data_IF_619142082334
#
_entry.id   IF_619142082334
#
_cell.length_a   1.000
_cell.length_b   1.000
_cell.length_c   1.000
_cell.angle_alpha   90.00
_cell.angle_beta   90.00
_cell.angle_gamma   90.00
#
_symmetry.space_group_name_H-M   'P 1'
#
loop_
_entity.id
_entity.type
_entity.pdbx_description
1 polymer ?
#
# COMPACT_ATOMS: atom_id res chain seq x y z
N UNK A 1 -28.53 -29.28 -28.41
CA UNK A 1 -27.45 -27.85 -28.60
C UNK A 1 -28.03 -27.28 -27.18
N UNK A 2 -26.16 -27.61 -26.29
CA UNK A 2 -26.47 -27.11 -25.00
C UNK A 2 -26.27 -25.62 -24.90
N UNK A 3 -26.96 -24.82 -24.16
CA UNK A 3 -26.76 -23.51 -24.31
C UNK A 3 -26.28 -23.19 -22.86
N UNK A 4 -24.45 -23.18 -23.00
CA UNK A 4 -23.53 -23.09 -21.73
C UNK A 4 -23.79 -21.70 -20.94
N UNK A 5 -24.37 -22.31 -19.82
CA UNK A 5 -25.44 -21.87 -18.86
C UNK A 5 -24.24 -20.80 -17.97
N UNK A 6 -22.88 -21.20 -18.38
CA UNK A 6 -21.55 -20.51 -17.99
C UNK A 6 -20.98 -18.97 -18.80
N UNK A 7 -21.88 -18.77 -19.87
CA UNK A 7 -21.04 -17.82 -20.26
C UNK A 7 -21.73 -16.24 -19.36
N UNK A 8 -20.89 -15.86 -18.66
CA UNK A 8 -21.13 -14.53 -17.84
C UNK A 8 -21.52 -13.77 -19.19
N UNK A 9 -22.09 -13.03 -18.21
CA UNK A 9 -22.99 -11.86 -19.76
C UNK A 9 -21.96 -10.65 -20.19
N UNK A 10 -21.60 -10.00 -21.04
CA UNK A 10 -20.11 -9.01 -21.49
C UNK A 10 -20.60 -7.76 -20.49
N UNK A 11 -21.73 -7.95 -19.97
CA UNK A 11 -21.22 -6.13 -18.86
C UNK A 11 -20.91 -6.88 -17.84
N UNK A 12 -21.13 -7.93 -17.13
CA UNK A 12 -20.61 -8.17 -15.62
C UNK A 12 -19.23 -8.64 -15.88
N UNK A 13 -18.62 -9.09 -17.23
CA UNK A 13 -17.48 -9.18 -17.86
C UNK A 13 -16.77 -7.92 -17.57
N UNK A 14 -17.26 -7.04 -18.40
CA UNK A 14 -17.12 -5.62 -18.00
C UNK A 14 -17.08 -4.90 -16.59
N UNK A 15 -17.48 -4.77 -15.84
CA UNK A 15 -17.76 -4.77 -14.51
C UNK A 15 -17.16 -4.83 -13.71
N UNK A 16 -16.56 -6.46 -13.67
CA UNK A 16 -15.66 -6.74 -12.91
C UNK A 16 -14.27 -6.34 -13.70
N UNK A 17 -13.97 -6.18 -14.69
CA UNK A 17 -12.41 -5.66 -15.41
C UNK A 17 -12.43 -4.73 -15.09
N UNK A 18 -13.49 -3.65 -15.04
CA UNK A 18 -13.30 -2.24 -14.41
C UNK A 18 -13.13 -1.53 -12.57
N UNK A 19 -13.38 -3.09 -11.74
CA UNK A 19 -13.13 -3.07 -10.29
C UNK A 19 -11.86 -3.64 -10.51
N UNK A 20 -11.10 -4.42 -11.22
CA UNK A 20 -9.88 -5.06 -11.59
C UNK A 20 -8.76 -3.71 -11.70
N UNK A 21 -8.96 -3.01 -12.80
CA UNK A 21 -8.66 -1.82 -13.57
C UNK A 21 -8.42 -0.79 -12.37
N UNK A 22 -9.72 -0.91 -11.51
CA UNK A 22 -9.70 0.64 -10.57
C UNK A 22 -8.53 -0.13 -9.28
N UNK A 23 -8.44 -1.23 -9.08
CA UNK A 23 -7.79 -1.86 -7.82
C UNK A 23 -6.83 -1.67 -7.96
N UNK A 24 -6.11 -2.00 -9.57
CA UNK A 24 -4.77 -2.25 -9.70
C UNK A 24 -4.25 -0.44 -10.12
N UNK A 25 -4.76 0.35 -10.71
CA UNK A 25 -4.69 1.84 -10.88
C UNK A 25 -4.15 1.81 -9.08
N UNK A 26 -5.67 1.67 -8.41
CA UNK A 26 -5.56 2.57 -7.10
C UNK A 26 -3.78 2.09 -5.99
N UNK A 27 -3.34 0.30 -6.38
CA UNK A 27 -2.42 -0.41 -5.88
C UNK A 27 -0.83 0.36 -5.98
N UNK A 28 -1.34 1.17 -7.29
CA UNK A 28 0.23 1.72 -8.17
C UNK A 28 0.17 3.16 -7.65
N UNK A 29 -1.19 3.71 -7.67
CA UNK A 29 -0.93 5.72 -6.69
C UNK A 29 -0.58 5.54 -5.60
N UNK A 30 -1.31 3.90 -4.87
CA UNK A 30 -0.49 4.46 -3.23
C UNK A 30 0.50 3.76 -3.18
N UNK A 31 1.27 3.13 -3.85
CA UNK A 31 2.48 2.48 -4.32
C UNK A 31 3.50 3.68 -4.01
N UNK A 32 2.99 4.33 -5.34
CA UNK A 32 3.60 5.35 -6.27
C UNK A 32 4.00 6.16 -4.78
N UNK A 33 3.16 7.02 -4.66
CA UNK A 33 2.83 7.95 -3.61
C UNK A 33 3.88 7.74 -2.11
N UNK A 34 3.95 6.60 -1.07
CA UNK A 34 4.40 6.09 -0.01
C UNK A 34 6.02 6.10 -0.40
N UNK A 35 6.53 5.69 -1.49
CA UNK A 35 7.41 5.20 -2.29
C UNK A 35 8.24 7.13 -2.35
N UNK A 36 7.23 7.89 -2.87
CA UNK A 36 7.71 9.30 -2.41
C UNK A 36 7.82 9.96 -1.58
N UNK A 37 7.21 10.05 -0.61
CA UNK A 37 7.41 10.33 0.82
C UNK A 37 8.48 9.67 0.92
N UNK A 38 9.13 8.13 1.05
CA UNK A 38 10.02 7.57 1.88
C UNK A 38 11.47 8.28 1.23
N UNK A 39 11.50 8.64 -0.19
CA UNK A 39 12.55 9.02 -0.84
C UNK A 39 13.12 10.30 -0.02
N UNK A 40 11.47 11.13 -0.43
CA UNK A 40 11.81 12.47 0.08
C UNK A 40 12.14 12.80 1.31
N UNK A 41 12.28 11.73 2.48
CA UNK A 41 12.15 11.54 3.46
C UNK A 41 13.83 11.14 4.10
N UNK A 42 13.94 10.47 3.64
CA UNK A 42 15.64 9.94 3.54
C UNK A 42 16.67 10.84 2.80
N UNK A 43 16.71 11.66 1.87
CA UNK A 43 17.32 11.78 1.26
C UNK A 43 17.59 13.64 1.61
N UNK A 44 16.14 14.11 2.33
CA UNK A 44 15.91 15.91 2.72
C UNK A 44 16.35 15.65 4.26
N UNK A 45 16.48 14.46 4.70
CA UNK A 45 16.77 14.35 5.57
C UNK A 45 16.06 15.07 7.10
N UNK A 46 14.64 14.63 6.69
CA UNK A 46 13.41 15.09 7.14
C UNK A 46 12.92 14.80 8.64
N UNK A 47 12.99 15.50 9.54
CA UNK A 47 12.58 15.58 11.07
C UNK A 47 11.95 14.25 11.03
N UNK A 48 10.86 13.99 10.44
CA UNK A 48 9.92 12.59 10.44
C UNK A 48 10.06 11.97 8.70
N UNK A 49 10.28 10.34 9.04
CA UNK A 49 10.30 9.77 7.88
C UNK A 49 8.99 8.53 7.78
N UNK A 50 8.52 8.19 7.20
CA UNK A 50 7.39 7.93 6.77
C UNK A 50 7.66 6.52 5.90
N UNK A 51 7.28 5.31 6.34
CA UNK A 51 7.96 3.52 5.83
C UNK A 51 5.98 3.06 6.16
N UNK A 52 5.42 2.84 4.70
CA UNK A 52 3.82 2.28 4.90
C UNK A 52 4.54 0.85 4.37
N UNK A 53 4.45 -0.31 4.74
CA UNK A 53 4.22 -1.54 4.12
C UNK A 53 3.14 -1.52 3.60
N UNK A 54 2.13 -1.53 3.66
CA UNK A 54 0.61 -1.99 3.00
C UNK A 54 1.24 -1.38 2.07
N UNK A 55 1.86 -0.14 1.79
CA UNK A 55 1.63 0.51 0.11
C UNK A 55 2.99 -0.44 -0.73
N UNK A 56 3.68 -1.55 -0.42
CA UNK A 56 4.68 -2.39 -1.12
C UNK A 56 3.95 -3.43 -1.28
N UNK A 57 3.03 -4.13 -0.33
CA UNK A 57 2.19 -5.17 -0.58
C UNK A 57 0.75 -4.63 -1.58
N UNK A 58 0.65 -3.74 -1.73
CA UNK A 58 0.05 -3.38 -2.75
C UNK A 58 0.39 -3.13 -4.00
N UNK A 59 1.57 -2.94 -4.39
CA UNK A 59 2.44 -3.31 -5.60
C UNK A 59 2.35 -4.07 -5.99
N UNK A 60 2.25 -5.32 -5.43
CA UNK A 60 2.59 -6.63 -6.01
C UNK A 60 0.80 -7.06 -6.49
N UNK A 61 0.34 -6.92 -5.41
CA UNK A 61 -1.15 -7.27 -5.66
C UNK A 61 -1.28 -6.25 -7.07
N UNK A 62 -1.02 -5.16 -7.53
CA UNK A 62 -1.33 -4.54 -8.51
C UNK A 62 -0.74 -4.97 -9.84
N UNK A 63 0.79 -5.79 -9.68
CA UNK A 63 1.06 -6.43 -10.58
C UNK A 63 0.27 -7.57 -11.26
N UNK A 64 -0.13 -8.75 -10.03
CA UNK A 64 -1.16 -9.18 -10.38
C UNK A 64 -2.22 -8.71 -11.33
N UNK A 65 -2.74 -7.47 -10.67
CA UNK A 65 -4.20 -7.17 -11.54
C UNK A 65 -4.00 -6.57 -12.54
N UNK A 66 -2.57 -6.77 -13.09
CA UNK A 66 -2.18 -6.28 -14.38
C UNK A 66 -2.91 -7.38 -15.45
N UNK A 67 -2.07 -8.59 -14.98
CA UNK A 67 -2.58 -9.61 -15.44
C UNK A 67 -3.69 -10.16 -15.91
N UNK A 68 -4.48 -9.61 -15.21
CA UNK A 68 -6.53 -9.88 -14.58
C UNK A 68 -7.06 -8.99 -15.65
N UNK A 69 -6.61 -7.70 -15.90
CA UNK A 69 -6.83 -6.52 -16.77
C UNK A 69 -6.36 -6.65 -18.28
N UNK A 70 -5.53 -7.34 -18.45
CA UNK A 70 -4.95 -7.93 -19.53
C UNK A 70 -6.02 -8.84 -20.25
N UNK A 71 -5.95 -10.42 -19.20
CA UNK A 71 -6.95 -11.14 -19.75
C UNK A 71 -8.21 -11.09 -19.89
N UNK A 72 -8.77 -10.04 -19.35
CA UNK A 72 -10.16 -10.28 -18.99
C UNK A 72 -10.57 -8.40 -20.90
N UNK A 73 -10.17 -7.61 -20.64
CA UNK A 73 -9.59 -7.15 -22.04
C UNK A 73 -9.27 -7.71 -22.96
N UNK A 74 -8.38 -8.56 -23.16
CA UNK A 74 -8.52 -9.82 -24.56
C UNK A 74 -10.01 -10.77 -24.86
N UNK A 75 -10.67 -11.33 -23.67
CA UNK A 75 -11.50 -11.63 -23.54
C UNK A 75 -12.67 -10.97 -24.37
N UNK A 76 -12.77 -10.09 -23.56
CA UNK A 76 -13.84 -8.53 -24.04
C UNK A 76 -13.87 -8.63 -25.41
N UNK A 77 -12.46 -8.55 -26.26
CA UNK A 77 -12.02 -8.17 -27.65
C UNK A 77 -12.41 -10.23 -28.34
N UNK A 78 -13.06 -10.84 -27.96
CA UNK A 78 -13.09 -12.03 -28.43
C UNK A 78 -11.73 -13.06 -28.78
N UNK A 79 -10.30 -12.55 -28.33
CA UNK A 79 -9.38 -12.68 -28.84
C UNK A 79 -8.77 -13.72 -27.96
N UNK A 80 -8.42 -14.90 -28.74
CA UNK A 80 -7.45 -15.79 -27.78
C UNK A 80 -6.32 -15.28 -27.47
N UNK A 81 -5.50 -16.27 -25.98
CA UNK A 81 -4.72 -16.09 -25.64
C UNK A 81 -3.66 -16.94 -26.61
N UNK A 82 -1.91 -16.43 -27.05
CA UNK A 82 -1.06 -17.29 -27.13
C UNK A 82 -0.33 -17.97 -26.32
N UNK A 83 0.39 -18.19 -26.70
CA UNK A 83 1.25 -19.49 -24.87
C UNK A 83 2.33 -18.07 -24.56
N UNK A 84 2.92 -17.41 -26.15
CA UNK A 84 3.76 -16.56 -25.68
C UNK A 84 3.07 -15.31 -24.35
N UNK A 85 2.43 -15.03 -24.70
CA UNK A 85 1.13 -13.95 -24.05
C UNK A 85 1.25 -14.59 -22.17
N UNK A 86 0.86 -16.01 -22.49
CA UNK A 86 0.24 -16.89 -21.53
C UNK A 86 2.10 -17.32 -20.44
N UNK A 87 2.83 -17.35 -21.28
CA UNK A 87 3.98 -17.20 -20.30
C UNK A 87 4.72 -16.04 -19.73
N UNK A 88 4.55 -14.96 -20.10
CA UNK A 88 4.28 -13.26 -19.30
C UNK A 88 3.19 -13.03 -18.34
N UNK A 89 1.95 -13.59 -18.58
CA UNK A 89 1.49 -13.52 -17.65
C UNK A 89 1.76 -14.28 -16.59
N UNK A 90 2.52 -15.29 -16.56
CA UNK A 90 2.63 -16.52 -15.62
C UNK A 90 4.07 -16.22 -14.83
N UNK A 91 4.49 -14.88 -15.84
CA UNK A 91 5.98 -14.37 -14.81
C UNK A 91 5.68 -13.33 -14.40
N UNK A 92 4.36 -12.56 -14.92
CA UNK A 92 3.85 -11.20 -13.99
C UNK A 92 2.93 -11.92 -12.84
N UNK A 93 2.17 -12.89 -12.78
CA UNK A 93 1.73 -13.47 -11.41
C UNK A 93 3.06 -13.93 -10.44
N UNK A 94 4.02 -14.66 -10.97
CA UNK A 94 4.68 -14.95 -9.64
C UNK A 94 5.20 -14.38 -9.68
N UNK A 95 5.87 -13.44 -10.23
CA UNK A 95 6.67 -11.85 -10.00
C UNK A 95 5.73 -11.06 -9.12
N UNK A 96 4.58 -10.45 -9.32
CA UNK A 96 3.99 -9.72 -8.22
C UNK A 96 3.58 -10.59 -7.15
N UNK A 97 3.41 -11.75 -7.02
CA UNK A 97 3.35 -12.65 -6.01
C UNK A 97 4.56 -12.83 -4.89
N UNK A 98 5.44 -13.10 -5.68
CA UNK A 98 7.05 -12.75 -4.95
C UNK A 98 7.34 -11.19 -4.28
N UNK A 99 6.66 -10.38 -5.31
CA UNK A 99 7.01 -9.30 -5.28
C UNK A 99 6.17 -8.97 -3.49
N UNK A 100 5.02 -9.09 -3.83
CA UNK A 100 3.80 -9.20 -2.57
C UNK A 100 4.50 -9.32 -1.33
N UNK A 101 5.40 -10.54 -1.25
CA UNK A 101 5.97 -11.06 -0.13
C UNK A 101 7.09 -10.22 0.43
N UNK A 102 8.16 -10.67 -0.52
CA UNK A 102 9.40 -10.30 -0.19
C UNK A 102 9.83 -8.68 -0.29
N UNK A 103 9.13 -8.08 -1.07
CA UNK A 103 9.46 -6.56 -1.22
C UNK A 103 8.97 -5.59 0.22
N UNK A 104 8.00 -5.69 0.88
CA UNK A 104 7.62 -5.42 1.99
C UNK A 104 8.73 -5.12 3.20
N UNK A 105 9.52 -6.60 3.30
CA UNK A 105 10.19 -6.98 4.00
C UNK A 105 11.84 -6.30 3.70
N UNK A 106 12.50 -6.37 2.46
CA UNK A 106 12.92 -5.91 1.95
C UNK A 106 13.26 -4.53 1.75
N UNK A 107 11.85 -3.84 2.09
CA UNK A 107 12.07 -2.21 2.07
C UNK A 107 12.22 -1.93 3.94
N UNK A 108 11.25 -2.83 4.90
CA UNK A 108 11.14 -2.60 5.90
C UNK A 108 12.81 -2.05 6.74
N UNK A 109 13.43 -3.99 6.45
CA UNK A 109 14.57 -3.92 7.10
C UNK A 109 15.77 -2.84 7.14
N UNK A 110 16.10 -2.76 6.00
CA UNK A 110 17.09 -1.64 5.68
C UNK A 110 16.96 -0.29 6.06
N UNK A 111 15.75 0.29 5.57
CA UNK A 111 15.20 1.44 5.76
C UNK A 111 15.08 1.79 7.70
N UNK A 112 14.36 0.88 8.33
CA UNK A 112 14.62 0.95 9.81
C UNK A 112 16.05 0.90 10.42
N UNK A 113 17.19 0.14 9.60
CA UNK A 113 18.51 0.19 10.53
C UNK A 113 18.98 0.88 10.14
N UNK A 114 18.65 1.61 9.11
CA UNK A 114 19.70 2.68 8.41
C UNK A 114 19.12 4.16 8.96
N UNK A 115 17.76 4.18 9.34
CA UNK A 115 17.12 5.47 10.47
C UNK A 115 17.50 5.10 11.79
N UNK A 116 17.65 4.12 12.03
CA UNK A 116 18.00 4.05 13.46
C UNK A 116 19.52 4.38 13.62
N UNK A 117 20.47 4.02 12.88
CA UNK A 117 21.66 4.66 12.78
C UNK A 117 22.27 5.27 12.73
N UNK A 118 20.88 6.61 12.07
CA UNK A 118 21.04 8.05 11.72
C UNK A 118 20.45 8.38 12.88
N UNK A 119 20.24 7.64 14.33
CA UNK A 119 19.52 8.34 15.31
C UNK A 119 18.20 8.46 15.49
N UNK A 120 17.24 8.05 14.34
CA UNK A 120 16.07 8.08 14.61
C UNK A 120 15.61 6.98 15.22
N UNK A 121 13.88 7.27 15.61
CA UNK A 121 13.46 6.20 16.76
C UNK A 121 11.73 6.26 16.26
N UNK A 122 11.64 5.33 16.13
CA UNK A 122 9.86 4.90 16.08
C UNK A 122 8.89 5.50 16.78
N UNK A 123 8.01 6.21 16.03
CA UNK A 123 7.16 7.41 17.12
C UNK A 123 5.74 5.94 17.03
N UNK A 124 5.77 5.65 18.17
CA UNK A 124 4.67 4.94 18.19
C UNK A 124 2.87 5.36 18.46
N UNK A 125 3.18 6.68 18.40
CA UNK A 125 2.08 7.66 18.28
C UNK A 125 1.62 8.10 17.36
N UNK A 126 2.12 8.22 16.10
CA UNK A 126 2.21 8.15 14.92
C UNK A 126 1.87 6.93 13.91
N UNK A 127 2.69 5.98 13.90
CA UNK A 127 2.90 4.50 13.50
C UNK A 127 1.15 4.22 13.70
N UNK A 128 0.72 3.14 13.03
CA UNK A 128 -0.28 2.45 12.61
C UNK A 128 -0.47 1.37 12.48
N UNK A 129 -0.96 0.14 12.84
CA UNK A 129 -0.56 -1.04 12.27
C UNK A 129 -2.52 -2.07 12.20
N UNK A 130 -2.15 -2.04 11.05
CA UNK A 130 -3.60 -3.16 10.92
C UNK A 130 -3.50 -4.09 10.01
N UNK A 131 -3.50 -5.31 10.35
CA UNK A 131 -3.28 -6.80 9.97
C UNK A 131 -1.83 -6.77 8.76
N UNK A 132 -1.75 -5.86 8.07
CA UNK A 132 -0.68 -5.90 6.99
C UNK A 132 -0.51 -4.50 6.58
N UNK A 133 -1.21 -3.50 6.99
CA UNK A 133 -0.63 -2.29 6.74
C UNK A 133 -0.12 -1.44 7.80
N UNK A 134 1.06 -1.68 8.03
CA UNK A 134 1.64 -0.91 8.99
C UNK A 134 2.37 0.50 8.70
N UNK A 135 1.82 1.51 8.70
CA UNK A 135 2.62 1.99 8.63
C UNK A 135 3.68 2.76 10.09
N UNK A 136 4.55 3.00 9.51
CA UNK A 136 5.63 3.20 10.49
C UNK A 136 6.14 4.64 10.34
N UNK A 137 6.37 5.84 11.22
CA UNK A 137 7.10 7.06 11.28
C UNK A 137 7.92 6.89 12.41
N UNK A 138 9.19 7.76 11.50
CA UNK A 138 10.38 7.83 12.49
C UNK A 138 11.10 9.01 12.71
N UNK A 139 11.33 9.31 13.81
CA UNK A 139 11.39 10.82 14.09
C UNK A 139 12.68 10.86 14.86
N UNK A 140 13.23 12.04 15.21
CA UNK A 140 14.96 12.12 15.25
C UNK A 140 14.49 12.66 17.04
N UNK A 141 13.87 13.22 17.40
CA UNK A 141 13.31 13.25 18.89
C UNK A 141 12.14 12.51 19.12
N UNK A 142 11.96 12.50 20.36
CA UNK A 142 10.55 11.54 21.23
C UNK A 142 9.63 12.99 21.33
N UNK A 143 10.36 14.65 21.27
CA UNK A 143 9.70 15.33 21.53
C UNK A 143 8.71 15.81 19.98
N UNK A 144 9.50 15.66 19.42
CA UNK A 144 9.05 15.97 18.18
C UNK A 144 8.33 14.99 17.33
N UNK A 145 7.72 13.63 17.66
CA UNK A 145 6.85 12.38 17.71
C UNK A 145 5.70 13.17 18.75
N UNK A 146 5.81 13.67 19.57
CA UNK A 146 4.47 14.13 20.34
C UNK A 146 4.11 15.51 19.88
N UNK A 147 4.77 16.59 19.45
CA UNK A 147 4.48 17.62 18.22
C UNK A 147 3.55 17.24 17.09
N UNK A 148 4.33 16.48 16.47
CA UNK A 148 3.50 15.97 15.36
C UNK A 148 2.45 15.12 15.54
N UNK A 149 2.00 14.33 17.31
CA UNK A 149 0.45 13.91 17.07
C UNK A 149 -0.46 14.84 17.84
N UNK A 150 0.47 16.28 18.61
CA UNK A 150 -0.56 17.24 18.22
C UNK A 150 -1.00 17.71 17.39
N UNK A 151 -0.08 18.37 16.56
CA UNK A 151 -0.70 19.20 15.53
C UNK A 151 -1.53 18.15 14.91
N UNK A 152 -1.44 17.06 14.58
CA UNK A 152 -2.66 16.42 13.88
C UNK A 152 -3.99 16.36 14.56
N UNK A 153 -4.18 15.91 15.89
CA UNK A 153 -4.91 16.30 16.93
C UNK A 153 -5.83 17.46 17.08
N UNK A 154 -5.47 19.03 16.73
CA UNK A 154 -5.78 20.01 16.73
C UNK A 154 -6.09 20.08 15.51
N UNK A 155 -5.20 19.63 14.46
CA UNK A 155 -6.31 19.62 13.28
C UNK A 155 -7.03 18.71 12.71
N UNK A 156 -7.59 17.35 13.60
CA UNK A 156 -8.70 16.46 13.81
C UNK A 156 -8.84 16.04 15.11
N UNK A 157 -9.69 16.61 15.99
CA UNK A 157 -9.98 15.85 17.22
C UNK A 157 -10.07 14.35 17.52
N UNK A 158 -11.07 14.28 16.52
CA UNK A 158 -11.92 12.62 15.64
C UNK A 158 -11.05 11.72 16.36
N UNK A 159 -9.65 11.80 15.54
CA UNK A 159 -8.46 10.65 15.50
C UNK A 159 -8.20 9.79 17.04
N UNK A 160 -8.50 8.46 16.83
CA UNK A 160 -8.06 7.53 17.97
C UNK A 160 -7.12 7.96 18.82
N UNK A 161 -5.94 8.05 18.16
CA UNK A 161 -4.90 8.71 18.77
C UNK A 161 -4.70 9.91 19.40
N UNK A 162 -5.45 10.61 19.56
CA UNK A 162 -5.46 11.80 20.29
C UNK A 162 -6.08 11.24 21.70
N UNK A 163 -6.94 10.50 22.09
CA UNK A 163 -7.14 9.67 23.46
C UNK A 163 -6.23 8.74 23.90
N UNK A 164 -4.82 8.94 23.17
CA UNK A 164 -3.63 8.30 23.83
C UNK A 164 -2.71 9.63 24.36
N UNK A 165 -3.13 10.82 23.72
CA UNK A 165 -2.10 12.03 24.50
C UNK A 165 -2.77 12.68 25.54
N UNK A 166 -2.33 12.40 27.00
CA UNK A 166 -2.42 13.23 28.55
C UNK A 166 -3.29 14.53 28.05
N UNK A 167 -3.11 15.34 27.29
CA UNK A 167 -3.38 16.87 26.76
C UNK A 167 -4.84 16.81 26.08
N UNK A 168 -5.49 15.41 25.71
CA UNK A 168 -6.65 15.58 24.97
C UNK A 168 -7.56 14.16 25.48
N UNK A 169 -7.14 13.74 26.40
CA UNK A 169 -7.33 12.69 27.44
C UNK A 169 -8.83 13.93 27.93
N UNK A 170 -9.70 14.42 27.08
CA UNK A 170 -11.02 14.73 27.90
C UNK A 170 -11.32 13.86 29.71
N UNK A 171 -11.56 15.21 30.20
CA UNK A 171 -12.02 14.41 31.37
C UNK A 171 -13.28 13.55 31.72
N UNK A 172 -12.77 12.07 31.70
CA UNK A 172 -14.09 11.25 31.85
C UNK A 172 -14.35 11.37 33.60
N UNK A 173 -15.18 12.31 34.07
CA UNK A 173 -15.90 12.41 35.42
C UNK A 173 -16.81 10.96 34.64
#
# INVERSE_FOLDING_TARGET
MQRDENELARWQLAAGLAVFALLTGFGFVYFGYYLSLLFQGLLNHSAAVTLNKGAFYCFGAALIGCMLVYFGIRKLQGKTVSASQNKTASLIFFGGLASAIILPQLIHYPTASYLQASGYSECELQSRQWLHDKVMVFTITAEHCVELAVADCAEDPSLQKCKLLPQFRQSRH
#
